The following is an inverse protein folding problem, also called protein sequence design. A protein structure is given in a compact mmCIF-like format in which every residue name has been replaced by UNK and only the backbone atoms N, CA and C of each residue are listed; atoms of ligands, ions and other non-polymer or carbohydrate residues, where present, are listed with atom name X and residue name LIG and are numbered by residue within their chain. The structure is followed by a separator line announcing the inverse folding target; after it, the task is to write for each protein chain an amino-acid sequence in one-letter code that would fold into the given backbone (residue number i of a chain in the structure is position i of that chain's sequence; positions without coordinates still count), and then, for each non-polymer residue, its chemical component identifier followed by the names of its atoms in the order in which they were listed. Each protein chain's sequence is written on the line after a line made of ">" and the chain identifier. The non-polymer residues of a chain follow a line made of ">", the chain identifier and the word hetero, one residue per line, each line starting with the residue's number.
data_IF_954309663354
#
_entry.id   IF_954309663354
#
_cell.length_a   1.000
_cell.length_b   1.000
_cell.length_c   1.000
_cell.angle_alpha   90.00
_cell.angle_beta   90.00
_cell.angle_gamma   90.00
#
_symmetry.space_group_name_H-M   'P 1'
#
loop_
_entity.id
_entity.type
_entity.pdbx_description
1 polymer ?
#
# COMPACT_ATOMS: atom_id res chain seq x y z
N UNK A 1 7.85 2.22 7.21
CA UNK A 1 6.77 0.93 8.05
C UNK A 1 5.83 2.12 7.47
N UNK A 2 4.54 1.80 6.80
CA UNK A 2 3.46 2.19 6.45
C UNK A 2 2.61 3.05 7.62
N UNK A 3 2.09 4.18 7.04
CA UNK A 3 1.98 5.23 8.22
C UNK A 3 -0.14 5.62 7.21
N UNK A 4 -0.87 6.51 7.89
CA UNK A 4 -1.93 6.71 7.42
C UNK A 4 -1.24 8.36 6.65
N UNK A 5 -0.75 8.53 6.21
CA UNK A 5 -0.27 9.75 5.55
C UNK A 5 1.34 9.87 4.85
N UNK A 6 2.22 9.11 5.00
CA UNK A 6 3.39 8.70 4.09
C UNK A 6 3.27 7.73 2.55
N UNK A 7 1.96 7.76 2.35
CA UNK A 7 1.64 6.41 1.31
C UNK A 7 2.69 6.54 -0.04
N UNK A 8 2.77 7.41 -0.33
CA UNK A 8 3.98 8.45 -1.41
C UNK A 8 5.16 7.40 -1.44
N UNK A 9 5.87 8.41 -0.47
CA UNK A 9 7.24 7.51 0.26
C UNK A 9 7.12 6.29 0.59
N UNK A 10 6.22 6.05 1.23
CA UNK A 10 6.12 4.43 1.95
C UNK A 10 6.54 3.32 0.56
N UNK A 11 5.51 3.83 -0.72
CA UNK A 11 5.42 3.34 -1.95
C UNK A 11 6.99 3.47 -2.92
N UNK A 12 7.51 4.37 -3.01
CA UNK A 12 8.54 4.25 -3.59
C UNK A 12 9.32 3.18 -2.92
N UNK A 13 9.66 3.76 -1.70
CA UNK A 13 10.57 2.55 -1.07
C UNK A 13 10.42 1.28 -0.82
N UNK A 14 9.20 0.74 -1.08
CA UNK A 14 9.06 -0.95 -1.19
C UNK A 14 9.04 -1.18 -2.38
N UNK A 15 8.43 -0.46 -3.21
CA UNK A 15 8.81 -0.91 -4.82
C UNK A 15 10.19 -0.60 -4.87
N UNK A 16 11.07 -0.01 -4.31
CA UNK A 16 12.61 -0.27 -4.75
C UNK A 16 13.00 -1.53 -4.16
N UNK A 17 12.67 -1.85 -3.13
CA UNK A 17 12.96 -3.13 -2.13
C UNK A 17 12.58 -4.24 -2.36
N UNK A 18 11.09 -4.37 -3.52
CA UNK A 18 10.99 -5.11 -4.50
C UNK A 18 11.80 -6.04 -5.07
N UNK A 19 12.14 -4.53 -6.13
CA UNK A 19 12.70 -5.03 -7.07
C UNK A 19 14.34 -5.58 -7.00
N UNK A 20 14.99 -4.88 -5.21
CA UNK A 20 15.90 -5.24 -5.56
C UNK A 20 16.07 -7.02 -4.59
N UNK A 21 14.76 -7.55 -4.09
CA UNK A 21 14.69 -8.76 -3.56
C UNK A 21 13.76 -9.72 -4.36
N UNK A 22 14.17 -8.95 -5.99
CA UNK A 22 13.26 -10.44 -7.03
C UNK A 22 12.02 -10.39 -6.91
N UNK A 23 11.50 -9.60 -5.68
CA UNK A 23 10.29 -9.69 -5.75
C UNK A 23 9.19 -8.86 -6.48
N UNK A 24 9.16 -8.30 -7.30
CA UNK A 24 8.44 -7.25 -8.33
C UNK A 24 7.87 -8.21 -9.26
N UNK A 25 8.33 -8.65 -9.64
CA UNK A 25 7.59 -9.77 -10.85
C UNK A 25 5.86 -10.07 -10.52
N UNK A 26 5.60 -10.37 -9.70
CA UNK A 26 4.10 -10.58 -9.32
C UNK A 26 3.18 -9.68 -9.81
N UNK A 27 3.57 -8.15 -9.34
CA UNK A 27 3.37 -7.15 -9.53
C UNK A 27 2.79 -6.76 -11.49
N UNK A 28 3.95 -7.74 -12.39
CA UNK A 28 3.56 -7.13 -13.51
C UNK A 28 2.86 -8.51 -14.67
N UNK A 29 3.34 -9.78 -13.91
CA UNK A 29 2.79 -10.74 -14.00
C UNK A 29 2.08 -12.07 -13.45
N UNK A 30 0.60 -12.29 -13.91
CA UNK A 30 -0.16 -12.89 -13.51
C UNK A 30 -0.05 -14.29 -12.98
N UNK A 31 1.32 -14.97 -13.81
CA UNK A 31 1.66 -16.40 -14.21
C UNK A 31 2.97 -16.54 -13.19
N UNK A 32 3.11 -15.91 -11.89
CA UNK A 32 4.21 -16.31 -10.82
C UNK A 32 4.01 -17.15 -10.05
N UNK A 33 5.16 -17.71 -10.38
CA UNK A 33 5.42 -19.34 -8.73
C UNK A 33 4.74 -18.33 -7.68
N UNK A 34 3.74 -19.49 -7.22
CA UNK A 34 2.67 -19.07 -5.59
C UNK A 34 3.84 -18.94 -4.85
N UNK A 35 5.04 -19.24 -4.72
CA UNK A 35 6.07 -19.23 -3.44
C UNK A 35 6.91 -18.10 -3.50
N UNK A 36 7.21 -17.03 -4.78
CA UNK A 36 7.55 -15.98 -5.31
C UNK A 36 5.91 -14.78 -4.27
N UNK A 37 5.00 -15.23 -5.38
CA UNK A 37 3.64 -14.20 -4.75
C UNK A 37 3.44 -14.14 -3.15
N UNK A 38 3.99 -15.22 -2.41
CA UNK A 38 3.53 -15.37 -1.10
C UNK A 38 5.09 -14.63 -0.67
N UNK A 39 6.35 -14.34 -1.04
CA UNK A 39 7.12 -13.86 -0.56
C UNK A 39 6.68 -12.21 -0.25
N UNK A 40 6.34 -11.77 -1.48
CA UNK A 40 5.89 -10.44 -2.15
C UNK A 40 4.84 -9.75 -1.34
N UNK A 41 4.12 -11.01 -0.78
CA UNK A 41 2.64 -10.85 0.13
C UNK A 41 3.29 -10.22 1.53
N UNK A 42 4.26 -11.61 1.70
CA UNK A 42 4.91 -11.24 3.44
C UNK A 42 5.41 -10.10 3.84
N UNK A 43 6.35 -9.28 2.25
CA UNK A 43 7.66 -8.09 2.60
C UNK A 43 6.24 -7.48 2.85
N UNK A 44 5.02 -7.20 2.02
CA UNK A 44 3.89 -6.22 1.86
C UNK A 44 3.52 -6.14 3.85
N UNK A 45 2.85 -6.88 3.91
CA UNK A 45 2.55 -7.40 5.44
C UNK A 45 3.61 -6.89 6.59
N UNK A 46 4.77 -7.19 6.20
CA UNK A 46 5.70 -6.73 7.68
C UNK A 46 6.24 -5.17 7.31
N UNK A 47 5.48 -4.40 6.34
CA UNK A 47 5.92 -2.95 6.19
C UNK A 47 4.41 -2.00 6.12
N UNK A 48 3.62 -3.49 6.86
CA UNK A 48 2.02 -2.30 6.69
C UNK A 48 2.01 -2.55 8.50
N UNK A 49 0.89 -1.78 9.00
CA UNK A 49 0.38 -1.61 10.36
C UNK A 49 -0.40 -3.37 10.67
N UNK A 50 -0.56 -3.58 11.96
CA UNK A 50 -0.52 -4.34 12.16
C UNK A 50 -2.52 -4.57 11.96
N UNK A 51 -3.30 -3.90 11.63
CA UNK A 51 -4.82 -3.73 11.73
C UNK A 51 -4.84 -4.15 9.64
N UNK A 52 -3.95 -3.93 8.59
CA UNK A 52 -4.07 -4.37 7.39
C UNK A 52 -3.90 -5.22 7.35
N UNK A 53 -2.94 -6.44 8.38
CA UNK A 53 -2.88 -7.55 7.97
C UNK A 53 -3.91 -8.64 7.52
N UNK A 54 -4.95 -8.49 8.18
CA UNK A 54 -6.07 -9.76 8.28
C UNK A 54 -6.38 -9.27 6.98
N UNK A 55 -6.47 -7.78 5.71
CA UNK A 55 -6.96 -7.37 4.66
C UNK A 55 -6.19 -8.14 4.02
N UNK A 56 -4.99 -8.05 3.75
CA UNK A 56 -4.18 -8.47 3.03
C UNK A 56 -3.91 -9.84 3.04
N UNK A 57 -4.06 -10.89 4.31
CA UNK A 57 -4.17 -12.13 3.91
C UNK A 57 -5.31 -12.67 3.51
N UNK A 58 -6.00 -11.83 2.87
CA UNK A 58 -7.54 -12.41 2.33
C UNK A 58 -6.95 -12.24 0.61
N UNK A 59 -5.91 -11.78 0.46
CA UNK A 59 -5.61 -11.31 -1.59
C UNK A 59 -5.08 -12.49 -2.05
N UNK A 60 -5.39 -12.81 -2.90
CA UNK A 60 -5.34 -13.79 -3.77
C UNK A 60 -3.73 -13.72 -4.50
N UNK A 61 -3.06 -12.62 -4.60
CA UNK A 61 -1.74 -12.26 -4.97
C UNK A 61 -1.16 -11.38 -4.34
N UNK A 62 -0.10 -10.74 -4.67
CA UNK A 62 0.80 -9.67 -4.29
C UNK A 62 0.54 -8.50 -4.67
N UNK A 63 0.08 -8.45 -6.38
CA UNK A 63 -0.61 -7.48 -6.56
C UNK A 63 -2.05 -6.82 -6.04
N UNK A 64 -2.62 -7.70 -5.77
CA UNK A 64 -4.40 -7.27 -5.28
C UNK A 64 -3.92 -6.74 -3.89
N UNK A 65 -2.67 -7.41 -2.82
CA UNK A 65 -2.27 -6.86 -2.00
C UNK A 65 -1.80 -5.19 -1.83
N UNK A 66 -0.88 -5.01 -2.89
CA UNK A 66 -0.48 -4.04 -3.27
C UNK A 66 -1.79 -3.07 -3.70
N UNK A 67 -2.55 -3.33 -4.36
CA UNK A 67 -3.83 -2.48 -4.52
C UNK A 67 -4.76 -2.61 -3.70
N UNK A 68 -4.97 -2.88 -2.74
CA UNK A 68 -5.78 -2.79 -1.73
C UNK A 68 -4.74 -1.53 -0.86
N UNK A 69 -3.77 -1.51 -0.63
CA UNK A 69 -3.04 -0.93 0.00
C UNK A 69 -3.06 0.77 -0.63
N UNK A 70 -2.90 0.74 -1.46
CA UNK A 70 -3.27 1.91 -2.10
C UNK A 70 -4.45 2.82 -2.40
N UNK A 71 -5.16 1.65 -2.25
CA UNK A 71 -6.92 2.36 -2.45
C UNK A 71 -7.31 2.88 -0.62
N UNK A 72 -6.61 1.84 0.13
CA UNK A 72 -6.86 2.42 1.04
C UNK A 72 -6.61 3.48 1.60
N UNK A 73 -5.32 4.02 1.45
CA UNK A 73 -4.32 4.71 1.75
C UNK A 73 -4.39 6.02 0.61
N UNK A 74 -4.47 6.42 -0.18
CA UNK A 74 -5.14 6.83 -1.51
C UNK A 74 -6.34 7.70 -0.71
N UNK A 75 -7.35 6.83 -0.73
CA UNK A 75 -8.66 7.44 0.11
C UNK A 75 -8.37 8.38 1.14
N UNK A 76 -7.41 7.85 2.45
CA UNK A 76 -7.35 8.35 3.61
C UNK A 76 -6.50 10.10 3.28
N UNK A 77 -5.64 10.17 2.10
CA UNK A 77 -5.17 11.18 2.17
C UNK A 77 -5.69 11.95 1.28
N UNK A 78 -6.59 11.54 0.51
CA UNK A 78 -7.96 12.71 0.17
C UNK A 78 -8.75 12.95 1.15
N UNK A 79 -9.18 12.34 1.53
CA UNK A 79 -10.28 12.65 2.99
C UNK A 79 -9.93 13.59 3.65
N UNK A 80 -8.49 13.35 3.77
CA UNK A 80 -7.80 14.22 5.22
C UNK A 80 -7.54 15.52 4.30
N UNK A 81 -7.39 15.92 3.01
CA UNK A 81 -7.06 17.03 2.05
C UNK A 81 -8.72 17.82 2.25
N UNK A 82 -9.68 16.86 1.77
CA UNK A 82 -10.95 17.63 1.73
C UNK A 82 -11.15 18.38 2.94
N UNK A 83 -11.01 17.84 4.23
CA UNK A 83 -11.26 18.56 5.23
C UNK A 83 -10.53 20.09 5.92
N UNK A 84 -9.27 19.82 5.73
CA UNK A 84 -7.65 20.85 5.52
C UNK A 84 -8.63 21.77 4.95
N UNK A 85 -8.99 21.73 3.62
CA UNK A 85 -9.64 22.63 2.76
C UNK A 85 -10.64 23.32 3.21
N UNK A 86 -11.40 22.87 3.59
CA UNK A 86 -12.93 22.39 4.44
C UNK A 86 -12.57 23.54 5.79
N UNK A 87 -11.77 23.22 6.55
CA UNK A 87 -11.61 23.98 7.75
C UNK A 87 -10.70 25.09 7.63
N UNK A 88 -10.06 25.85 6.16
CA UNK A 88 -9.46 26.69 5.73
C UNK A 88 -10.80 27.71 5.49
N UNK A 89 -11.91 27.36 4.58
CA UNK A 89 -12.98 28.16 3.54
C UNK A 89 -13.85 28.13 5.33
N UNK A 90 -13.73 27.60 6.79
CA UNK A 90 -14.55 28.07 7.82
C UNK A 90 -13.55 29.03 8.21
N UNK A 91 -12.47 29.50 8.10
CA UNK A 91 -11.34 30.52 9.12
C UNK A 91 -11.44 31.82 8.04
N UNK A 92 -11.77 31.54 6.94
CA UNK A 92 -11.65 32.73 5.97
C UNK A 92 -13.14 33.68 5.77
N UNK A 93 -13.90 32.74 6.63
CA UNK A 93 -15.55 33.58 6.68
C UNK A 93 -15.31 34.17 7.92
#
# INVERSE_FOLDING_TARGET
>A
MLTRSNYNEWALIMECNLHAASLWVPMEDDLVERKEDRKAVAALMRATPPEMRGMLAAKASAKEAWEAIRTQRLGSNRVREANVQKLRADFEN
#
